data_IF_050321675788
#
_entry.id   IF_050321675788
#
_cell.length_a   1.000
_cell.length_b   1.000
_cell.length_c   1.000
_cell.angle_alpha   90.00
_cell.angle_beta   90.00
_cell.angle_gamma   90.00
#
_symmetry.space_group_name_H-M   'P 1'
#
loop_
_entity.id
_entity.type
_entity.pdbx_description
1 polymer ?
#
# COMPACT_ATOMS: atom_id res chain seq x y z
N UNK A 1 9.88 -8.11 -3.36
CA UNK A 1 9.76 -7.40 -3.09
C UNK A 1 8.38 -7.93 -1.72
N UNK A 2 8.08 -6.93 -0.42
CA UNK A 2 7.34 -7.68 0.54
C UNK A 2 6.02 -7.30 -0.34
N UNK A 3 4.86 -8.23 0.74
CA UNK A 3 3.68 -7.33 0.98
C UNK A 3 3.14 -7.84 2.69
N UNK A 4 1.95 -6.37 2.71
CA UNK A 4 1.38 -5.73 3.56
C UNK A 4 0.70 -6.09 3.40
N UNK A 5 -0.20 -6.77 4.65
CA UNK A 5 -1.61 -6.88 4.57
C UNK A 5 -2.48 -6.08 5.92
N UNK A 6 -3.27 -5.28 5.30
CA UNK A 6 -4.30 -4.36 6.49
C UNK A 6 -4.99 -5.72 7.68
N UNK A 7 -4.42 -5.25 9.01
CA UNK A 7 -5.27 -6.15 9.82
C UNK A 7 -6.61 -5.66 10.38
N UNK A 8 -7.24 -4.85 9.42
CA UNK A 8 -8.89 -4.92 9.66
C UNK A 8 -9.67 -5.33 8.11
N UNK A 9 -9.39 -5.10 6.80
CA UNK A 9 -10.16 -6.08 6.10
C UNK A 9 -9.11 -6.76 5.52
N UNK A 10 -7.98 -7.10 5.46
CA UNK A 10 -6.71 -8.50 4.87
C UNK A 10 -6.77 -7.52 3.11
N UNK A 11 -6.76 -6.23 2.75
CA UNK A 11 -6.27 -5.78 1.84
C UNK A 11 -4.31 -5.94 1.86
N UNK A 12 -4.18 -6.51 0.71
CA UNK A 12 -2.71 -6.83 0.62
C UNK A 12 -2.27 -5.62 -0.18
N UNK A 13 -1.03 -4.92 0.28
CA UNK A 13 -0.22 -3.55 -0.60
C UNK A 13 1.04 -4.61 -0.96
N UNK A 14 1.15 -4.93 -2.36
CA UNK A 14 2.33 -5.38 -2.71
C UNK A 14 3.55 -3.79 -3.06
N UNK A 15 4.07 -4.01 -2.89
CA UNK A 15 5.43 -2.90 -3.24
C UNK A 15 5.88 -3.08 -3.93
N UNK A 16 5.71 -4.41 -5.01
CA UNK A 16 5.76 -4.52 -6.50
C UNK A 16 4.54 -3.81 -7.06
N UNK A 17 3.51 -3.97 -6.86
CA UNK A 17 2.62 -3.34 -7.45
C UNK A 17 2.31 -2.01 -7.24
N UNK A 18 2.78 -1.22 -6.10
CA UNK A 18 2.54 0.13 -5.45
C UNK A 18 1.20 0.25 -5.26
N UNK A 19 0.88 1.48 -5.39
CA UNK A 19 -0.69 2.11 -5.81
C UNK A 19 -1.06 2.88 -6.28
N UNK A 20 -0.57 2.82 -7.78
CA UNK A 20 -0.82 3.93 -8.34
C UNK A 20 -1.80 4.78 -8.86
N UNK A 21 -2.94 4.15 -8.30
CA UNK A 21 -4.29 5.05 -8.30
C UNK A 21 -4.43 6.68 -7.26
N UNK A 22 -3.27 5.94 -6.51
CA UNK A 22 -3.31 6.91 -5.12
C UNK A 22 -2.00 7.77 -5.35
N UNK A 23 -1.42 7.16 -6.60
CA UNK A 23 0.60 7.90 -7.03
C UNK A 23 1.42 7.10 -6.01
N UNK A 24 0.95 6.22 -5.25
CA UNK A 24 2.25 5.02 -5.19
C UNK A 24 2.99 4.64 -6.15
N UNK A 25 4.22 5.21 -6.68
CA UNK A 25 4.06 3.98 -7.59
C UNK A 25 4.95 2.52 -7.79
N UNK A 26 4.86 1.61 -8.78
CA UNK A 26 5.12 0.26 -8.65
C UNK A 26 6.74 0.44 -8.01
N UNK A 27 7.57 -0.85 -7.12
CA UNK A 27 7.74 -0.75 -6.14
C UNK A 27 8.64 0.32 -5.03
N UNK A 28 7.59 1.10 -4.81
CA UNK A 28 7.46 1.54 -3.36
C UNK A 28 7.87 0.90 -2.64
N UNK A 29 8.46 1.13 -1.58
CA UNK A 29 8.28 0.21 0.01
C UNK A 29 7.28 0.35 0.78
N UNK A 30 7.24 0.21 1.33
CA UNK A 30 6.25 0.06 2.77
C UNK A 30 6.61 1.54 3.76
N UNK A 31 7.98 1.88 3.98
CA UNK A 31 8.80 2.97 4.59
C UNK A 31 8.70 3.75 4.01
N UNK A 32 8.47 4.07 2.59
CA UNK A 32 8.44 5.53 1.19
C UNK A 32 6.82 5.67 1.21
N UNK A 33 5.70 4.72 1.65
CA UNK A 33 4.22 5.02 1.50
C UNK A 33 4.52 6.35 2.46
N UNK A 34 3.39 7.15 2.23
CA UNK A 34 2.55 8.37 2.61
C UNK A 34 2.11 8.12 3.79
N UNK A 35 2.91 8.68 4.96
CA UNK A 35 1.87 8.89 5.91
C UNK A 35 0.65 9.27 6.37
N UNK A 36 0.06 9.61 5.12
CA UNK A 36 -1.67 10.46 4.99
C UNK A 36 -2.07 9.19 4.09
N UNK A 37 -1.28 8.41 3.29
CA UNK A 37 -2.02 7.05 2.54
C UNK A 37 -2.62 6.35 4.00
N UNK A 38 -4.09 5.72 3.38
CA UNK A 38 -4.78 5.16 3.92
C UNK A 38 -5.66 4.18 3.15
N UNK A 39 -5.66 2.77 3.82
CA UNK A 39 -6.20 1.40 3.06
C UNK A 39 -7.59 1.98 2.39
N UNK A 40 -7.00 1.60 1.03
CA UNK A 40 -8.06 1.97 0.08
C UNK A 40 -9.50 1.60 0.51
N UNK A 41 -9.25 0.35 0.72
CA UNK A 41 -10.76 -0.86 1.08
C UNK A 41 -11.46 -0.41 2.43
N UNK A 42 -11.06 0.60 3.81
CA UNK A 42 -11.41 0.52 4.60
C UNK A 42 -11.11 1.89 5.58
N UNK A 43 -10.49 2.67 5.02
CA UNK A 43 -9.88 3.94 5.76
C UNK A 43 -8.32 3.96 6.35
#
# INVERSE_FOLDING_TARGET
MKKWQCVVCGLIYDEAEGWPEDGIEPGTKWEDVPEDWVCPDCG
#
